data_IF_103382241684
#
_entry.id   IF_103382241684
#
_cell.length_a   1.000
_cell.length_b   1.000
_cell.length_c   1.000
_cell.angle_alpha   90.00
_cell.angle_beta   90.00
_cell.angle_gamma   90.00
#
_symmetry.space_group_name_H-M   'P 1'
#
loop_
_entity.id
_entity.type
_entity.pdbx_description
1 polymer ?
#
# COMPACT_ATOMS: atom_id res chain seq x y z
N UNK A 1 -0.38 -5.58 -17.29
CA UNK A 1 -0.85 -6.02 -15.97
C UNK A 1 -2.16 -6.67 -15.66
N UNK A 2 -2.97 -6.95 -14.46
CA UNK A 2 -4.21 -6.59 -14.52
C UNK A 2 -4.32 -5.20 -13.60
N UNK A 3 -5.44 -4.15 -13.71
CA UNK A 3 -5.68 -3.24 -13.20
C UNK A 3 -5.27 -3.14 -11.83
N UNK A 4 -6.36 -3.93 -10.90
CA UNK A 4 -5.64 -4.63 -9.82
C UNK A 4 -4.44 -4.34 -9.07
N UNK A 5 -3.64 -5.10 -10.10
CA UNK A 5 -2.66 -5.42 -9.97
C UNK A 5 -1.38 -4.15 -9.87
N UNK A 6 -1.48 -3.52 -10.63
CA UNK A 6 -1.01 -1.87 -10.63
C UNK A 6 -1.47 -1.05 -9.48
N UNK A 7 -2.69 -0.81 -9.17
CA UNK A 7 -3.47 -0.40 -8.16
C UNK A 7 -2.65 -1.09 -6.66
N UNK A 8 -2.24 -2.33 -6.96
CA UNK A 8 -1.79 -2.51 -5.29
C UNK A 8 -0.11 -2.28 -5.39
N UNK A 9 0.36 -2.62 -6.77
CA UNK A 9 2.15 -2.23 -6.91
C UNK A 9 2.11 -0.67 -6.49
N UNK A 10 1.25 -0.27 -7.32
CA UNK A 10 1.30 1.30 -7.22
C UNK A 10 1.11 1.71 -5.73
N UNK A 11 0.14 1.79 -4.82
CA UNK A 11 -0.26 2.48 -3.53
C UNK A 11 1.16 1.61 -2.96
N UNK A 12 1.89 0.32 -3.07
CA UNK A 12 2.57 -0.09 -2.32
C UNK A 12 3.79 0.50 -2.41
N UNK A 13 3.80 1.10 -3.29
CA UNK A 13 5.46 1.35 -3.72
C UNK A 13 5.31 3.05 -3.24
N UNK A 14 3.68 4.14 -3.36
CA UNK A 14 4.35 5.14 -2.27
C UNK A 14 4.35 4.73 -0.95
N UNK A 15 3.42 3.97 -0.51
CA UNK A 15 3.64 3.69 0.74
C UNK A 15 5.44 2.98 1.29
N UNK A 16 5.70 2.60 0.29
CA UNK A 16 7.50 2.40 1.21
C UNK A 16 8.40 3.77 0.40
N UNK A 17 7.89 4.35 -1.02
CA UNK A 17 9.24 5.48 -0.60
C UNK A 17 8.38 6.61 0.40
N UNK A 18 7.22 6.96 0.80
CA UNK A 18 7.03 7.81 1.94
C UNK A 18 8.21 7.01 3.30
N UNK A 19 7.60 6.13 3.57
CA UNK A 19 8.24 5.32 4.57
C UNK A 19 10.06 5.48 4.53
N UNK A 20 10.49 5.13 3.87
CA UNK A 20 11.69 5.28 3.40
C UNK A 20 12.76 6.25 3.28
N UNK A 21 12.06 7.40 2.64
CA UNK A 21 12.49 8.94 2.10
C UNK A 21 11.95 9.69 2.95
N UNK A 22 10.74 9.75 4.06
CA UNK A 22 10.05 10.59 5.12
C UNK A 22 9.44 11.37 4.41
N UNK A 23 8.87 11.00 3.43
CA UNK A 23 7.99 11.91 2.76
C UNK A 23 6.45 11.67 3.64
N UNK A 24 5.99 12.74 3.59
CA UNK A 24 4.56 12.85 4.28
C UNK A 24 4.10 11.90 3.35
N UNK A 25 2.50 11.25 4.40
CA UNK A 25 2.05 10.20 4.05
C UNK A 25 0.39 10.53 4.48
N UNK A 26 -0.29 10.44 3.17
CA UNK A 26 -1.86 10.98 3.91
C UNK A 26 -2.88 10.18 2.56
N UNK A 27 -3.66 10.24 3.05
CA UNK A 27 -4.71 8.96 1.89
C UNK A 27 -5.00 10.02 0.57
N UNK A 28 -4.90 11.64 0.67
CA UNK A 28 -5.10 11.86 -1.15
C UNK A 28 -3.98 11.62 -1.65
N UNK A 29 -1.96 11.59 -0.63
CA UNK A 29 -1.36 11.13 -1.49
C UNK A 29 -1.28 9.89 -2.00
N UNK A 30 -2.16 9.12 -1.49
CA UNK A 30 -1.71 7.48 -1.57
C UNK A 30 -3.24 7.13 -2.56
N UNK A 31 -4.38 7.96 -2.33
CA UNK A 31 -4.98 8.00 -3.47
C UNK A 31 -4.51 8.50 -4.81
N UNK A 32 -3.60 9.56 -4.78
CA UNK A 32 -3.34 9.91 -6.10
C UNK A 32 -2.09 9.02 -6.34
N UNK A 33 -1.45 7.94 -5.73
CA UNK A 33 -0.51 6.89 -6.13
C UNK A 33 -1.48 5.79 -7.35
N UNK A 34 -2.47 5.63 -6.24
CA UNK A 34 -3.76 4.57 -6.95
C UNK A 34 -4.24 5.28 -8.27
N UNK A 35 -4.46 6.26 -7.95
CA UNK A 35 -5.44 6.99 -9.86
C UNK A 35 -4.10 7.02 -10.71
N UNK A 36 -2.65 7.17 -10.57
CA UNK A 36 -1.06 7.08 -10.96
C UNK A 36 -1.43 5.70 -11.55
N UNK A 37 -1.19 5.15 -11.13
CA UNK A 37 -1.13 3.33 -11.19
C UNK A 37 -1.95 3.28 -12.42
N UNK A 38 -3.65 3.77 -12.78
CA UNK A 38 -4.48 3.45 -13.48
C UNK A 38 -4.29 4.62 -14.82
N UNK A 39 -3.97 5.55 -14.33
CA UNK A 39 -3.85 6.48 -15.35
C UNK A 39 -2.90 6.16 -16.59
N UNK A 40 -2.33 5.43 -17.39
CA UNK A 40 -1.86 4.98 -18.65
C UNK A 40 -3.16 4.87 -19.77
N UNK A 41 -3.29 3.42 -18.36
CA UNK A 41 -4.70 2.58 -19.01
C UNK A 41 -5.70 4.00 -19.54
N UNK A 42 -5.68 5.31 -18.99
CA UNK A 42 -6.89 5.52 -19.49
C UNK A 42 -7.41 5.75 -21.06
N UNK A 43 -6.34 5.44 -22.05
CA UNK A 43 -7.14 5.30 -23.50
C UNK A 43 -7.43 4.02 -23.52
N UNK A 44 -7.94 2.94 -23.09
CA UNK A 44 -8.92 2.06 -22.87
C UNK A 44 -10.10 2.32 -22.84
N UNK A 45 -11.48 2.79 -23.38
CA UNK A 45 -12.80 3.14 -23.14
C UNK A 45 -13.36 2.03 -22.16
N UNK A 46 -13.03 1.28 -22.47
CA UNK A 46 -13.25 0.18 -21.16
C UNK A 46 -12.70 -0.51 -19.66
N UNK A 47 -11.19 0.10 -19.77
CA UNK A 47 -10.46 0.10 -18.49
C UNK A 47 -11.17 1.22 -17.20
N UNK A 48 -11.34 1.20 -16.02
CA UNK A 48 -11.84 1.35 -14.88
C UNK A 48 -12.04 2.75 -14.65
N UNK A 49 -10.89 3.63 -15.34
CA UNK A 49 -10.74 4.71 -15.61
C UNK A 49 -11.37 5.54 -16.65
N UNK A 50 -11.14 4.76 -17.85
CA UNK A 50 -11.40 5.10 -18.85
C UNK A 50 -13.54 5.09 -18.92
N UNK A 51 -13.93 4.17 -18.38
CA UNK A 51 -15.36 4.40 -18.33
C UNK A 51 -15.89 5.59 -17.27
N UNK A 52 -14.58 5.70 -16.96
CA UNK A 52 -15.33 7.26 -15.69
C UNK A 52 -14.80 8.44 -16.81
N UNK A 53 -14.25 8.56 -17.48
CA UNK A 53 -14.03 9.68 -18.57
C UNK A 53 -13.82 9.46 -19.66
N UNK A 54 -15.52 8.62 -20.07
CA UNK A 54 -15.62 8.20 -21.18
C UNK A 54 -15.30 9.29 -22.57
N UNK A 55 -15.64 10.84 -22.38
CA UNK A 55 -15.57 11.82 -23.54
C UNK A 55 -14.29 11.97 -24.29
N UNK A 56 -13.34 11.96 -22.82
CA UNK A 56 -11.95 12.00 -22.70
C UNK A 56 -11.36 10.98 -23.42
N UNK A 57 -11.17 10.10 -22.63
CA UNK A 57 -10.90 8.41 -23.64
C UNK A 57 -10.80 7.84 -24.97
N UNK A 58 -12.10 8.40 -25.35
CA UNK A 58 -12.60 8.28 -26.97
C UNK A 58 -11.62 8.94 -28.13
N UNK A 59 -11.94 10.44 -27.50
CA UNK A 59 -10.76 11.33 -28.16
C UNK A 59 -9.59 10.83 -28.17
N UNK A 60 -8.63 10.64 -27.16
CA UNK A 60 -7.56 10.44 -26.53
C UNK A 60 -7.32 9.21 -27.82
N UNK A 61 -8.08 7.81 -27.24
CA UNK A 61 -8.14 6.29 -28.48
C UNK A 61 -8.12 6.85 -29.85
N UNK A 62 -8.66 7.51 -30.27
CA UNK A 62 -9.05 8.19 -31.68
C UNK A 62 -8.26 8.94 -32.22
N UNK A 63 -7.45 9.24 -31.83
CA UNK A 63 -5.84 10.63 -31.90
C UNK A 63 -5.12 10.03 -32.13
N UNK A 64 -5.13 8.91 -31.11
CA UNK A 64 -3.14 8.75 -30.40
C UNK A 64 -2.86 6.64 -30.10
N UNK A 65 -4.15 6.23 -30.68
CA UNK A 65 -4.10 4.63 -30.25
C UNK A 65 -4.27 4.09 -29.39
N UNK A 66 -4.73 2.80 -28.85
CA UNK A 66 -4.34 2.24 -27.95
C UNK A 66 -2.92 1.72 -27.65
N UNK A 67 -2.46 2.42 -26.32
CA UNK A 67 -1.41 2.34 -25.55
C UNK A 67 -0.13 3.07 -26.25
N UNK A 68 -0.82 3.90 -26.75
CA UNK A 68 0.06 5.10 -27.35
C UNK A 68 1.12 6.13 -27.07
N UNK A 69 0.59 7.30 -26.77
CA UNK A 69 1.60 8.81 -26.16
C UNK A 69 1.80 8.14 -25.00
N UNK A 70 0.47 7.29 -23.63
CA UNK A 70 0.59 7.59 -22.25
C UNK A 70 1.33 5.75 -21.97
N UNK A 71 2.05 5.18 -23.09
CA UNK A 71 2.48 4.26 -22.60
C UNK A 71 4.25 4.38 -23.43
N UNK A 72 4.18 5.81 -23.78
CA UNK A 72 5.61 6.41 -24.02
C UNK A 72 6.72 7.11 -23.29
N UNK A 73 7.89 7.05 -23.63
CA UNK A 73 8.92 8.01 -23.14
C UNK A 73 8.40 9.78 -23.02
N UNK A 74 7.93 10.32 -23.57
CA UNK A 74 7.16 11.40 -23.87
C UNK A 74 6.07 11.40 -23.01
N UNK A 75 5.34 10.15 -22.36
CA UNK A 75 4.35 10.62 -21.61
C UNK A 75 5.42 11.00 -19.81
N UNK A 76 6.07 10.05 -19.75
CA UNK A 76 6.97 9.91 -18.61
C UNK A 76 8.03 11.65 -18.34
N UNK A 77 8.39 11.57 -19.76
CA UNK A 77 8.94 13.26 -19.73
C UNK A 77 7.66 14.48 -19.40
N UNK A 78 6.34 14.36 -19.85
CA UNK A 78 5.35 15.16 -19.90
C UNK A 78 5.07 15.15 -18.24
N UNK A 79 5.20 13.96 -17.62
CA UNK A 79 5.03 13.59 -15.99
C UNK A 79 5.67 14.40 -15.16
N UNK A 80 7.56 14.43 -15.76
CA UNK A 80 8.41 15.21 -15.08
C UNK A 80 8.39 16.64 -15.04
N UNK A 81 8.28 16.83 -16.04
CA UNK A 81 7.52 18.47 -17.04
C UNK A 81 6.92 18.99 -16.10
N UNK A 82 5.35 18.78 -16.18
CA UNK A 82 4.41 19.10 -14.84
C UNK A 82 5.34 19.00 -13.46
N UNK A 83 5.95 18.37 -12.85
CA UNK A 83 6.16 18.06 -11.67
C UNK A 83 7.15 19.38 -11.70
N UNK A 84 7.92 19.31 -12.67
CA UNK A 84 8.88 20.94 -12.80
C UNK A 84 8.29 22.02 -12.31
N UNK A 85 7.20 22.45 -13.65
CA UNK A 85 6.25 23.44 -13.09
C UNK A 85 5.55 23.78 -12.54
N UNK A 86 4.60 22.56 -11.58
CA UNK A 86 3.82 22.71 -10.45
C UNK A 86 4.81 21.97 -9.36
N UNK A 87 5.97 22.41 -8.77
CA UNK A 87 6.25 22.05 -7.68
C UNK A 87 6.07 21.88 -6.43
N UNK A 88 4.99 23.73 -5.97
CA UNK A 88 4.61 23.54 -5.26
C UNK A 88 3.38 22.46 -4.71
N UNK A 89 2.70 21.62 -6.05
CA UNK A 89 1.90 20.58 -5.76
C UNK A 89 2.32 19.21 -5.85
N UNK A 90 3.79 19.15 -5.50
CA UNK A 90 4.24 17.89 -5.53
C UNK A 90 4.13 16.48 -4.46
N UNK A 91 3.25 17.17 -3.74
CA UNK A 91 2.72 16.42 -2.40
C UNK A 91 1.73 15.20 -3.34
N UNK A 92 1.03 15.75 -4.21
CA UNK A 92 -0.03 15.57 -5.34
C UNK A 92 0.41 14.30 -6.59
N UNK A 93 1.53 15.35 -6.76
CA UNK A 93 2.43 14.94 -8.13
C UNK A 93 3.26 13.45 -8.38
N UNK A 94 4.17 13.47 -7.05
CA UNK A 94 5.12 12.93 -7.31
C UNK A 94 4.51 11.42 -6.85
N UNK A 95 3.31 11.47 -5.76
CA UNK A 95 2.74 9.95 -5.61
C UNK A 95 2.25 9.46 -6.82
N UNK A 96 1.39 10.18 -7.74
CA UNK A 96 0.96 10.11 -8.84
C UNK A 96 1.79 9.37 -9.68
N UNK A 97 2.90 10.42 -9.91
CA UNK A 97 3.88 9.61 -11.17
C UNK A 97 4.42 8.51 -10.45
N UNK A 98 5.02 8.50 -9.11
CA UNK A 98 5.22 7.05 -8.56
C UNK A 98 4.13 5.77 -9.05
N UNK A 99 2.99 5.86 -9.11
CA UNK A 99 2.17 5.06 -9.40
C UNK A 99 2.24 4.62 -11.09
N UNK A 100 2.37 5.78 -11.87
CA UNK A 100 2.51 5.92 -13.15
C UNK A 100 3.83 5.24 -13.56
N UNK A 101 5.05 5.07 -13.15
CA UNK A 101 5.89 4.90 -13.51
C UNK A 101 5.79 3.14 -13.01
N UNK A 102 4.83 2.73 -11.83
CA UNK A 102 5.07 1.27 -11.33
C UNK A 102 4.31 0.70 -12.36
N UNK A 103 3.50 1.16 -13.28
CA UNK A 103 2.59 0.75 -14.18
C UNK A 103 2.93 0.42 -15.72
N UNK A 104 3.60 1.36 -16.02
CA UNK A 104 5.01 1.15 -17.37
C UNK A 104 5.82 0.06 -16.54
N UNK A 105 6.41 0.12 -15.52
CA UNK A 105 7.46 -1.08 -14.78
C UNK A 105 7.04 -2.53 -15.20
N UNK A 106 5.24 -2.22 -14.69
CA UNK A 106 4.46 -3.74 -14.87
C UNK A 106 4.61 -4.29 -15.97
N UNK A 107 4.07 -3.50 -16.95
CA UNK A 107 3.53 -3.18 -18.74
C UNK A 107 4.76 -4.10 -19.12
N UNK A 108 5.78 -3.48 -18.59
CA UNK A 108 7.44 -3.97 -19.55
C UNK A 108 7.90 -5.15 -19.27
N UNK A 109 7.00 -5.82 -18.17
CA UNK A 109 7.51 -6.98 -17.28
C UNK A 109 6.52 -8.12 -18.36
N UNK A 110 5.67 -7.74 -19.04
CA UNK A 110 5.01 -8.65 -19.84
C UNK A 110 4.94 -8.81 -21.43
N UNK A 111 4.03 -10.18 -22.29
CA UNK A 111 5.01 -10.23 -23.40
C UNK A 111 4.20 -8.86 -24.20
N UNK A 112 3.08 -8.16 -23.79
CA UNK A 112 2.65 -7.18 -24.83
C UNK A 112 3.56 -5.50 -24.77
N UNK A 113 5.06 -5.58 -23.11
CA UNK A 113 5.46 -4.79 -23.55
C UNK A 113 4.93 -3.07 -23.36
N UNK A 114 5.68 -1.94 -23.94
CA UNK A 114 5.56 -1.11 -23.96
C UNK A 114 6.05 -0.16 -25.34
N UNK A 115 5.52 0.59 -26.03
CA UNK A 115 5.90 1.52 -27.39
C UNK A 115 6.83 2.34 -26.68
N UNK A 116 8.06 2.38 -25.86
CA UNK A 116 8.38 3.69 -25.62
C UNK A 116 9.22 4.58 -26.37
N UNK A 117 9.27 4.42 -27.50
CA UNK A 117 10.06 5.19 -28.88
C UNK A 117 8.86 5.76 -29.57
N UNK A 118 7.36 5.63 -29.09
CA UNK A 118 6.28 6.20 -29.58
C UNK A 118 6.40 7.44 -29.92
N UNK A 119 6.15 8.47 -30.94
CA UNK A 119 5.38 7.88 -32.39
C UNK A 119 6.36 7.41 -33.40
N UNK A 120 7.20 6.68 -33.29
CA UNK A 120 8.51 6.51 -34.30
C UNK A 120 8.14 5.11 -34.80
N UNK A 121 7.38 5.12 -35.45
CA UNK A 121 6.48 3.42 -36.21
C UNK A 121 7.52 1.91 -36.52
N UNK A 122 8.79 2.66 -36.54
CA UNK A 122 9.36 1.31 -37.20
C UNK A 122 10.04 0.48 -35.91
N UNK A 123 9.68 0.81 -34.48
CA UNK A 123 10.19 -0.26 -33.48
C UNK A 123 9.30 -1.08 -33.02
N UNK A 124 9.65 -2.17 -32.25
CA UNK A 124 8.71 -3.00 -31.83
C UNK A 124 8.58 -2.36 -30.39
N UNK A 125 7.54 -3.01 -29.30
CA UNK A 125 7.42 -2.64 -28.24
C UNK A 125 8.49 -3.37 -27.55
N UNK A 126 9.03 -2.52 -26.16
CA UNK A 126 10.02 -3.02 -25.13
C UNK A 126 9.01 -3.81 -24.13
N UNK A 127 10.08 -4.92 -24.04
CA UNK A 127 8.97 -6.20 -23.08
C UNK A 127 10.47 -6.95 -22.93
N UNK A 128 10.25 -7.35 -21.31
CA UNK A 128 11.14 -8.60 -20.36
C UNK A 128 9.68 -9.58 -20.33
N UNK A 129 9.49 -10.35 -21.04
CA UNK A 129 8.14 -11.17 -20.86
C UNK A 129 8.33 -12.12 -19.72
N UNK A 130 8.15 -11.84 -18.33
CA UNK A 130 8.94 -12.41 -17.07
C UNK A 130 7.09 -13.03 -16.89
N UNK A 131 6.25 -12.05 -17.06
CA UNK A 131 4.88 -12.18 -15.81
C UNK A 131 3.43 -12.62 -17.71
N UNK A 132 3.04 -13.10 -17.00
CA UNK A 132 2.03 -13.59 -17.22
C UNK A 132 0.82 -13.19 -17.67
N UNK A 133 0.26 -12.24 -17.95
CA UNK A 133 -1.35 -11.10 -17.70
C UNK A 133 -1.89 -12.22 -17.04
N UNK A 134 -2.63 -12.17 -15.90
CA UNK A 134 -4.06 -12.88 -15.24
C UNK A 134 -3.03 -14.11 -14.85
N UNK A 135 -1.88 -14.19 -15.04
CA UNK A 135 -1.96 -16.12 -14.60
C UNK A 135 -1.15 -15.67 -13.09
N UNK A 136 -1.22 -17.01 -12.83
CA UNK A 136 -0.14 -16.75 -11.26
C UNK A 136 0.75 -16.55 -11.21
N UNK A 137 1.91 -16.55 -12.26
CA UNK A 137 3.49 -15.89 -12.05
C UNK A 137 3.02 -14.20 -11.75
N UNK A 138 1.57 -13.73 -12.39
CA UNK A 138 1.62 -12.07 -11.87
C UNK A 138 1.34 -12.15 -10.44
N UNK A 139 0.03 -12.94 -10.07
CA UNK A 139 -0.38 -13.11 -8.96
C UNK A 139 0.88 -13.08 -7.96
N UNK A 140 1.82 -14.13 -7.62
CA UNK A 140 2.52 -14.25 -7.38
C UNK A 140 3.74 -13.18 -7.01
N UNK A 141 4.06 -12.61 -7.88
CA UNK A 141 5.15 -11.48 -8.25
C UNK A 141 4.32 -10.19 -7.52
N UNK A 142 3.34 -9.93 -7.79
CA UNK A 142 2.68 -9.33 -7.27
C UNK A 142 2.43 -9.16 -5.64
N UNK A 143 2.54 -10.29 -5.28
CA UNK A 143 1.80 -10.56 -3.62
C UNK A 143 3.26 -10.30 -3.05
N UNK A 144 4.46 -10.75 -3.88
CA UNK A 144 6.08 -10.78 -3.09
C UNK A 144 6.37 -9.34 -2.89
N UNK A 145 6.10 -9.00 -4.08
CA UNK A 145 6.79 -7.50 -4.73
C UNK A 145 5.89 -6.61 -2.66
N UNK A 146 4.45 -6.31 -3.25
CA UNK A 146 3.80 -5.29 -2.56
C UNK A 146 4.13 -6.02 -0.96
N UNK A 147 4.46 -7.32 -0.59
CA UNK A 147 4.65 -7.95 0.36
C UNK A 147 6.08 -7.74 0.75
N UNK A 148 7.09 -7.38 0.36
CA UNK A 148 7.97 -6.64 0.27
C UNK A 148 8.44 -5.31 0.42
N UNK A 149 7.88 -4.33 -0.27
CA UNK A 149 7.36 -2.90 0.00
C UNK A 149 6.82 -2.35 1.73
N UNK A 150 5.69 -3.64 1.69
CA UNK A 150 5.09 -3.60 2.77
C UNK A 150 6.44 -3.99 4.37
N UNK A 151 7.09 -4.98 3.94
CA UNK A 151 8.24 -5.46 4.71
C UNK A 151 9.12 -4.72 5.24
N UNK A 152 9.34 -3.14 4.40
CA UNK A 152 10.39 -2.50 4.11
C UNK A 152 10.47 -1.17 5.68
N UNK A 153 8.63 -1.20 5.83
CA UNK A 153 7.99 -0.38 6.92
C UNK A 153 8.61 -1.15 7.98
N UNK A 154 9.13 -2.12 8.48
CA UNK A 154 9.78 -2.86 10.16
C UNK A 154 11.16 -2.23 9.57
N UNK A 155 11.69 -2.00 8.69
CA UNK A 155 13.37 -1.87 8.26
C UNK A 155 13.24 -0.25 8.19
N UNK A 156 12.50 0.81 8.06
CA UNK A 156 12.33 1.85 7.76
C UNK A 156 12.70 2.89 9.34
N UNK A 157 13.35 3.61 9.84
CA UNK A 157 13.31 4.37 11.24
C UNK A 157 11.94 5.17 10.40
N UNK A 158 10.77 5.24 10.61
CA UNK A 158 10.17 6.31 10.65
C UNK A 158 9.63 8.03 10.95
N UNK A 159 10.58 8.79 10.12
CA UNK A 159 10.62 10.32 10.96
C UNK A 159 9.11 10.84 11.26
N UNK A 160 8.26 11.09 12.38
CA UNK A 160 7.01 11.86 12.31
C UNK A 160 6.14 10.92 12.70
N UNK A 161 5.97 9.70 12.28
CA UNK A 161 4.77 8.81 13.04
C UNK A 161 5.19 8.61 14.50
N UNK A 162 4.30 9.03 15.28
CA UNK A 162 4.60 8.91 16.40
C UNK A 162 4.49 8.03 17.08
N UNK A 163 5.61 6.38 16.47
CA UNK A 163 5.22 4.82 16.84
C UNK A 163 6.26 4.66 18.40
N UNK A 164 6.81 5.84 18.59
CA UNK A 164 7.90 6.36 19.52
C UNK A 164 6.87 6.85 20.79
N UNK A 165 5.44 6.77 20.60
CA UNK A 165 4.73 7.71 21.39
C UNK A 165 3.12 6.73 21.46
N UNK A 166 3.13 5.64 20.31
CA UNK A 166 2.09 4.47 20.60
C UNK A 166 2.64 3.79 20.77
N UNK A 167 1.71 2.71 21.47
CA UNK A 167 2.52 2.18 23.30
C UNK A 167 2.80 0.55 21.90
N UNK A 168 3.28 0.43 20.73
CA UNK A 168 3.74 -0.47 20.13
C UNK A 168 5.37 -1.48 20.56
N UNK A 169 5.89 -0.51 20.98
CA UNK A 169 6.99 -0.56 21.84
C UNK A 169 6.83 -1.33 23.11
N UNK A 170 5.99 -0.35 23.41
CA UNK A 170 5.57 -1.15 24.84
C UNK A 170 4.51 -2.89 24.89
N UNK A 171 4.65 -3.22 24.03
CA UNK A 171 3.81 -4.48 23.74
C UNK A 171 4.38 -5.58 24.75
N UNK A 172 5.97 -5.42 24.77
CA UNK A 172 6.22 -5.90 25.63
C UNK A 172 6.35 -6.21 26.78
N UNK A 173 6.06 -4.80 26.95
CA UNK A 173 5.42 -3.94 28.35
C UNK A 173 4.58 -3.88 29.14
N UNK A 174 3.79 -4.24 28.55
CA UNK A 174 2.53 -4.16 28.94
C UNK A 174 1.70 -4.90 29.98
N UNK A 175 2.29 -4.76 31.45
CA UNK A 175 1.71 -5.69 32.07
C UNK A 175 0.59 -6.65 32.05
N UNK A 176 0.39 -7.54 31.40
CA UNK A 176 -0.65 -8.81 30.88
C UNK A 176 -0.94 -9.47 31.88
N UNK A 177 -2.30 -9.51 32.02
CA UNK A 177 -2.64 -10.21 33.25
C UNK A 177 -2.47 -11.51 33.18
N UNK A 178 -2.30 -12.03 31.82
CA UNK A 178 -1.34 -13.92 31.68
C UNK A 178 0.23 -13.91 32.02
N UNK A 179 0.81 -13.03 32.01
CA UNK A 179 1.96 -13.01 32.54
C UNK A 179 2.54 -13.18 33.82
N UNK A 180 1.78 -12.72 34.50
CA UNK A 180 1.78 -13.28 35.82
C UNK A 180 1.06 -14.49 36.13
N UNK A 181 -0.05 -15.13 35.51
CA UNK A 181 -0.23 -16.36 35.46
C UNK A 181 0.37 -17.26 34.60
N UNK A 182 1.39 -16.96 33.91
CA UNK A 182 2.44 -17.93 33.51
C UNK A 182 3.95 -17.62 34.31
N UNK A 183 3.96 -16.66 34.93
CA UNK A 183 4.82 -17.03 35.90
C UNK A 183 4.65 -17.38 37.36
N UNK A 184 3.04 -17.41 37.96
CA UNK A 184 2.91 -18.09 38.89
C UNK A 184 2.85 -19.63 38.28
N UNK A 185 2.69 -20.19 37.03
CA UNK A 185 2.15 -21.21 36.58
C UNK A 185 3.68 -21.79 37.05
N UNK A 186 4.50 -21.42 36.41
CA UNK A 186 5.97 -22.01 36.16
C UNK A 186 6.55 -21.79 37.73
N UNK A 187 6.07 -21.06 38.53
CA UNK A 187 6.78 -20.88 40.28
C UNK A 187 6.02 -22.13 41.37
N UNK A 188 4.57 -22.72 40.15
CA UNK A 188 3.92 -23.68 40.70
C UNK A 188 4.14 -24.96 40.45
N UNK A 189 4.98 -25.11 38.85
CA UNK A 189 5.44 -26.37 38.47
C UNK A 189 6.96 -26.43 38.44
N UNK A 190 7.67 -25.55 40.36
CA UNK A 190 8.97 -26.11 40.50
C UNK A 190 9.93 -26.79 39.84
N UNK A 191 11.19 -26.84 39.90
CA UNK A 191 12.15 -27.33 39.14
C UNK A 191 12.72 -28.83 39.91
N UNK A 192 11.53 -29.17 41.07
CA UNK A 192 11.63 -30.21 42.10
C UNK A 192 10.61 -31.00 42.05
N UNK A 193 9.92 -31.37 41.50
CA UNK A 193 8.62 -32.29 41.16
C UNK A 193 7.84 -32.62 42.93
N UNK A 194 7.44 -31.43 43.63
CA UNK A 194 6.41 -31.60 44.75
C UNK A 194 5.12 -30.68 44.63
N UNK A 195 4.32 -30.72 44.32
CA UNK A 195 3.31 -30.10 44.38
C UNK A 195 2.90 -29.20 45.80
N UNK A 196 2.83 -28.18 45.68
CA UNK A 196 2.12 -27.10 46.77
C UNK A 196 1.20 -26.85 46.65
N UNK A 197 0.20 -27.10 48.04
CA UNK A 197 -0.87 -27.03 47.69
C UNK A 197 -1.33 -25.30 47.12
N UNK A 198 -2.16 -25.26 46.32
CA UNK A 198 -2.80 -23.95 45.83
C UNK A 198 -2.93 -22.60 46.84
N UNK A 199 -3.00 -21.21 46.81
CA UNK A 199 -2.93 -20.47 47.32
C UNK A 199 -4.84 -20.23 47.43
N UNK A 200 -5.31 -19.72 48.50
CA UNK A 200 -6.84 -19.54 48.67
C UNK A 200 -6.90 -18.09 47.17
N UNK A 201 -8.00 -18.62 47.04
CA UNK A 201 -8.22 -17.14 46.20
C UNK A 201 -9.18 -16.27 47.09
N UNK A 202 -8.60 -15.29 46.19
CA UNK A 202 -9.37 -14.46 47.37
C UNK A 202 -10.61 -14.08 46.92
N UNK A 203 -11.62 -13.83 47.91
CA UNK A 203 -12.84 -13.52 47.80
C UNK A 203 -13.15 -12.40 47.24
N UNK A 204 -14.43 -12.57 46.42
CA UNK A 204 -14.72 -11.66 45.54
C UNK A 204 -16.18 -10.40 46.50
N UNK A 205 -15.35 -9.37 47.03
CA UNK A 205 -16.55 -8.13 47.66
C UNK A 205 -17.87 -8.70 46.94
N UNK A 206 -19.08 -8.10 47.63
CA UNK A 206 -20.52 -7.86 47.05
C UNK A 206 -20.38 -6.62 46.08
N UNK A 207 -20.95 -6.85 44.96
CA UNK A 207 -21.47 -5.93 44.53
C UNK A 207 -22.36 -4.83 45.74
N UNK A 208 -22.07 -3.12 44.96
CA UNK A 208 -22.79 -1.99 45.61
C UNK A 208 -24.04 -2.11 45.55
N UNK A 209 -25.46 -2.13 46.03
CA UNK A 209 -26.70 -1.72 45.54
C UNK A 209 -26.74 -0.51 44.47
N UNK A 210 -27.21 -0.20 42.87
CA UNK A 210 -26.83 1.06 42.62
C UNK A 210 -27.48 1.59 43.01
N UNK A 211 -27.50 3.26 42.99
CA UNK A 211 -28.68 4.34 43.75
C UNK A 211 -29.23 4.36 42.33
N UNK A 212 -31.08 3.99 42.12
CA UNK A 212 -32.13 4.20 41.09
C UNK A 212 -31.79 6.35 41.65
N UNK A 213 -32.05 6.87 40.23
CA UNK A 213 -32.17 8.01 39.94
C UNK A 213 -33.53 8.26 40.08
N UNK A 214 -34.18 9.60 40.67
CA UNK A 214 -35.56 9.44 40.57
C UNK A 214 -36.26 9.75 38.90
N UNK A 215 -37.36 9.79 38.77
CA UNK A 215 -37.77 10.02 37.12
C UNK A 215 -38.12 11.81 37.57
N UNK A 216 -37.88 12.64 36.97
CA UNK A 216 -38.44 13.79 36.78
C UNK A 216 -39.98 13.87 36.18
N UNK A 217 -41.42 14.24 36.55
CA UNK A 217 -42.52 14.46 36.55
C UNK A 217 -42.68 15.81 35.21
#
# INVERSE_FOLDING_TARGET
>A
MMASSHMIVGGAAWFYASARFGLPFDVVAFGAAVIGSLAPDIDHPKSTLGQLMRPLSNVISAVFGHRGVTHSTLAIVGCLWVLHEYADYSHLILPFLIGYLTHLAGDLLTPAGLPLLWPIKRRRNFALPILKTGGFSEQLAVTLLAGWMISGLFSASWPGLPLDRLPFENWMAMDRPWRSAVVAAQGFLGEEGRERSAPPIPARKPAEPGRSRPLKG
#
